data_IF_031273724876
#
_entry.id   IF_031273724876
#
_cell.length_a   1.000
_cell.length_b   1.000
_cell.length_c   1.000
_cell.angle_alpha   90.00
_cell.angle_beta   90.00
_cell.angle_gamma   90.00
#
_symmetry.space_group_name_H-M   'P 1'
#
loop_
_entity.id
_entity.type
_entity.pdbx_description
1 polymer ?
#
# COMPACT_ATOMS: atom_id res chain seq x y z
N UNK A 1 5.85 -3.12 -20.42
CA UNK A 1 7.06 -3.59 -19.83
C UNK A 1 6.21 -3.85 -17.99
N UNK A 2 6.43 -5.29 -17.84
CA UNK A 2 5.74 -6.20 -16.63
C UNK A 2 5.85 -5.05 -15.08
N UNK A 3 4.36 -4.47 -15.19
CA UNK A 3 4.57 -3.60 -13.60
C UNK A 3 2.94 -4.32 -13.10
N UNK A 4 3.32 -4.92 -11.63
CA UNK A 4 2.23 -4.92 -10.88
C UNK A 4 1.43 -3.94 -10.61
N UNK A 5 0.30 -3.88 -10.02
CA UNK A 5 -0.52 -2.56 -9.78
C UNK A 5 -0.47 -2.10 -8.70
N UNK A 6 0.94 -2.19 -7.78
CA UNK A 6 1.42 -1.78 -6.32
C UNK A 6 2.28 -0.58 -7.72
N UNK A 7 1.53 0.68 -6.65
CA UNK A 7 2.59 1.96 -7.24
C UNK A 7 3.25 2.59 -5.60
N UNK A 8 4.32 3.09 -5.68
CA UNK A 8 4.94 4.00 -4.19
C UNK A 8 3.68 5.13 -3.68
N UNK A 9 3.57 5.84 -4.55
CA UNK A 9 3.12 7.05 -4.14
C UNK A 9 1.19 6.33 -3.52
N UNK A 10 0.83 5.39 -3.92
CA UNK A 10 -0.59 4.63 -3.27
C UNK A 10 -0.28 3.32 -2.34
N UNK A 11 0.62 2.52 -2.66
CA UNK A 11 0.63 1.78 -1.67
C UNK A 11 1.84 1.54 -0.20
N UNK A 12 3.03 2.82 -0.85
CA UNK A 12 3.69 2.70 0.26
C UNK A 12 3.40 4.07 1.27
N UNK A 13 4.06 3.86 1.92
CA UNK A 13 3.74 4.95 3.61
C UNK A 13 4.39 5.96 3.31
N UNK A 14 3.65 7.31 3.65
CA UNK A 14 3.72 8.62 3.00
C UNK A 14 4.97 9.19 3.73
N UNK A 15 5.50 8.39 4.86
CA UNK A 15 6.70 9.63 5.71
C UNK A 15 8.00 8.09 5.48
N UNK A 16 9.05 8.82 5.70
CA UNK A 16 10.71 7.94 5.00
C UNK A 16 10.58 6.92 6.72
N UNK A 17 11.86 6.26 6.24
CA UNK A 17 12.23 5.12 7.36
C UNK A 17 13.22 5.81 8.51
N UNK A 18 12.76 6.56 9.36
CA UNK A 18 13.55 7.55 10.11
C UNK A 18 13.20 7.02 11.36
N UNK A 19 12.60 5.82 11.60
CA UNK A 19 12.88 4.99 12.71
C UNK A 19 14.22 4.92 13.75
N UNK A 20 14.47 5.01 14.62
CA UNK A 20 15.39 4.15 15.89
C UNK A 20 16.17 3.10 14.96
N UNK A 21 17.02 2.42 15.53
CA UNK A 21 18.14 1.61 14.88
C UNK A 21 17.67 0.42 15.55
N UNK A 22 16.90 -0.95 15.53
CA UNK A 22 16.44 -1.97 16.56
C UNK A 22 18.03 -3.35 16.53
N UNK A 23 18.00 -3.85 17.23
CA UNK A 23 18.79 -4.88 17.20
C UNK A 23 17.34 -6.41 17.68
N UNK A 24 18.34 -6.41 16.01
CA UNK A 24 17.60 -8.12 15.72
C UNK A 24 18.34 -9.65 15.30
N UNK A 25 18.26 -10.42 16.12
CA UNK A 25 18.86 -11.69 16.29
C UNK A 25 18.14 -12.56 15.30
N UNK A 26 20.01 -12.95 14.53
CA UNK A 26 19.26 -13.58 13.17
C UNK A 26 19.73 -14.93 14.18
N UNK A 27 19.17 -16.32 13.68
CA UNK A 27 19.81 -17.61 14.21
C UNK A 27 20.02 -17.90 12.89
N UNK A 28 21.22 -18.04 12.61
CA UNK A 28 21.62 -18.75 11.61
C UNK A 28 22.74 -20.35 11.49
N UNK A 29 22.05 -21.22 10.46
CA UNK A 29 22.67 -22.49 10.36
C UNK A 29 24.37 -22.15 10.21
N UNK A 30 25.19 -23.14 11.81
CA UNK A 30 26.40 -23.15 11.53
C UNK A 30 27.17 -21.94 12.30
N UNK A 31 26.49 -20.96 12.30
CA UNK A 31 27.33 -19.42 13.05
C UNK A 31 26.27 -18.62 14.66
N UNK A 32 25.37 -19.78 14.61
CA UNK A 32 24.46 -19.55 15.85
C UNK A 32 23.57 -18.10 15.55
N UNK A 33 23.68 -17.43 16.97
CA UNK A 33 22.88 -16.42 17.37
C UNK A 33 23.76 -14.71 16.18
N UNK A 34 23.27 -14.28 15.74
CA UNK A 34 24.00 -13.32 14.90
C UNK A 34 23.12 -11.75 15.53
N UNK A 35 23.62 -10.84 16.10
CA UNK A 35 22.95 -9.71 16.36
C UNK A 35 23.43 -8.56 15.31
N UNK A 36 22.05 -8.02 14.34
CA UNK A 36 22.15 -7.25 13.29
C UNK A 36 21.51 -5.44 14.22
N UNK A 37 21.99 -4.85 14.36
CA UNK A 37 21.34 -3.52 14.12
C UNK A 37 21.28 -3.39 12.99
N UNK A 38 19.80 -2.96 12.90
CA UNK A 38 18.68 -2.23 12.17
C UNK A 38 19.42 -0.91 11.28
N UNK A 39 19.01 -0.21 10.16
CA UNK A 39 18.98 1.24 9.82
C UNK A 39 17.37 1.25 9.72
N UNK A 40 16.78 2.09 10.77
CA UNK A 40 15.35 1.75 10.99
C UNK A 40 15.00 0.51 10.73
N UNK A 41 13.85 0.27 10.29
CA UNK A 41 12.64 -0.29 10.02
C UNK A 41 12.15 -0.72 8.31
N UNK A 42 13.07 -0.62 7.64
CA UNK A 42 12.56 -0.68 5.92
C UNK A 42 12.24 -2.39 5.49
N UNK A 43 12.64 -3.50 6.34
CA UNK A 43 12.14 -4.28 6.07
C UNK A 43 10.19 -4.54 7.08
N UNK A 44 10.38 -4.07 7.62
CA UNK A 44 8.83 -3.79 8.44
C UNK A 44 8.21 -2.99 7.10
N UNK A 45 8.42 -1.41 6.73
CA UNK A 45 7.67 -1.14 5.94
C UNK A 45 7.38 -1.55 4.46
N UNK A 46 8.47 -2.07 4.33
CA UNK A 46 8.60 -3.07 2.86
C UNK A 46 7.25 -4.70 3.19
N UNK A 47 7.26 -4.90 4.36
CA UNK A 47 6.45 -6.06 4.60
C UNK A 47 5.22 -5.57 5.09
N UNK A 48 4.49 -4.49 5.44
CA UNK A 48 3.32 -3.57 6.03
C UNK A 48 2.95 -2.86 4.85
N UNK A 49 3.89 -2.67 3.83
CA UNK A 49 3.43 -1.97 2.42
C UNK A 49 2.18 -2.91 1.90
N UNK A 50 3.35 -4.34 1.81
CA UNK A 50 3.06 -5.02 0.64
C UNK A 50 1.45 -5.89 1.70
N UNK A 51 1.37 -6.01 2.85
CA UNK A 51 -0.11 -6.32 3.74
C UNK A 51 -0.38 -5.57 3.47
N UNK A 52 -0.59 -4.11 3.24
CA UNK A 52 -2.01 -3.32 2.61
C UNK A 52 -2.24 -3.66 1.58
N UNK A 53 -1.14 -3.28 0.27
CA UNK A 53 -1.47 -3.91 -0.64
C UNK A 53 -2.40 -5.04 -1.28
N UNK A 54 -1.88 -6.33 -0.23
CA UNK A 54 -2.78 -7.42 -0.49
C UNK A 54 -3.89 -7.82 -0.07
N UNK A 55 -4.36 -6.77 0.66
CA UNK A 55 -5.69 -7.01 1.53
C UNK A 55 -6.41 -5.92 0.89
N UNK A 56 -6.01 -5.08 -0.41
CA UNK A 56 -6.93 -4.42 -0.71
C UNK A 56 -7.19 -3.11 -0.16
N UNK A 57 -6.34 -2.61 0.95
CA UNK A 57 -6.90 -1.74 2.05
C UNK A 57 -5.90 -0.12 1.73
N UNK A 58 -5.96 0.60 1.77
CA UNK A 58 -5.64 2.25 1.67
C UNK A 58 -4.48 1.80 2.46
N UNK A 59 -3.23 2.15 3.09
CA UNK A 59 -1.88 2.41 3.30
C UNK A 59 -2.39 3.80 4.18
N UNK A 60 -2.67 3.84 5.64
CA UNK A 60 -2.67 4.98 6.52
C UNK A 60 -1.97 6.07 5.71
N UNK A 61 -3.10 7.32 5.72
CA UNK A 61 -2.74 8.41 5.23
C UNK A 61 -1.90 9.57 5.50
N UNK A 62 -1.24 9.17 6.87
CA UNK A 62 0.13 10.00 7.92
C UNK A 62 1.22 10.19 6.48
N UNK A 63 1.60 11.75 6.91
CA UNK A 63 2.41 12.37 6.05
C UNK A 63 3.68 12.19 7.60
N UNK A 64 4.99 12.68 7.23
CA UNK A 64 5.83 12.91 7.74
C UNK A 64 6.07 13.87 9.20
N UNK A 65 4.63 15.13 8.38
CA UNK A 65 4.39 16.19 9.43
C UNK A 65 3.63 15.59 10.57
N UNK A 66 2.97 14.44 10.39
CA UNK A 66 2.24 14.34 11.54
C UNK A 66 2.99 13.65 13.06
N UNK A 67 3.89 13.69 12.98
CA UNK A 67 4.71 12.95 13.77
C UNK A 67 5.96 13.89 14.35
N UNK A 68 5.81 13.82 15.32
CA UNK A 68 7.11 14.85 15.96
C UNK A 68 8.52 14.77 15.63
N UNK A 69 9.20 13.28 15.44
CA UNK A 69 10.20 12.97 15.05
C UNK A 69 9.53 12.35 13.28
N UNK A 70 8.94 12.71 12.52
CA UNK A 70 9.19 12.38 11.50
C UNK A 70 8.54 10.64 10.99
N UNK A 71 8.19 10.14 12.19
CA UNK A 71 7.89 9.17 11.92
C UNK A 71 6.67 8.66 13.52
N UNK A 72 5.86 7.38 13.26
CA UNK A 72 5.03 7.13 14.15
C UNK A 72 5.59 6.48 15.22
N UNK A 73 5.43 7.17 16.54
CA UNK A 73 6.54 7.19 18.14
C UNK A 73 6.34 5.66 18.12
N UNK A 74 7.51 4.82 19.04
CA UNK A 74 7.31 3.94 19.65
C UNK A 74 6.34 3.56 20.83
N UNK A 75 5.49 2.87 20.63
CA UNK A 75 4.58 2.36 21.70
C UNK A 75 2.87 2.61 20.59
N UNK A 76 2.89 3.53 19.84
CA UNK A 76 1.74 3.44 18.89
C UNK A 76 1.28 2.01 18.16
N UNK A 77 0.49 1.62 17.96
CA UNK A 77 0.02 0.49 17.25
C UNK A 77 0.33 0.49 15.70
N UNK A 78 0.34 1.82 14.61
CA UNK A 78 1.07 1.26 13.69
C UNK A 78 2.73 1.34 13.72
N UNK A 79 3.83 2.03 14.93
CA UNK A 79 4.92 1.61 14.72
C UNK A 79 5.27 0.12 15.38
N UNK A 80 4.54 0.12 16.18
CA UNK A 80 4.51 -1.53 16.76
C UNK A 80 4.38 -2.53 15.62
N UNK A 81 3.55 -1.91 14.54
CA UNK A 81 2.84 -3.35 13.38
C UNK A 81 4.22 -3.37 12.76
N UNK A 82 4.82 -1.85 12.12
CA UNK A 82 6.06 -1.98 11.71
C UNK A 82 6.77 -2.71 12.24
N UNK A 83 7.50 -2.83 13.32
CA UNK A 83 8.04 -3.24 14.25
C UNK A 83 8.08 -4.85 14.11
N UNK A 84 6.80 -5.24 14.49
CA UNK A 84 7.15 -6.68 14.30
C UNK A 84 6.64 -7.33 12.95
N UNK A 85 6.53 -6.12 11.80
CA UNK A 85 6.76 -6.87 10.20
C UNK A 85 8.31 -6.82 10.02
N UNK A 86 9.07 -5.75 10.85
CA UNK A 86 10.61 -5.62 10.92
C UNK A 86 11.33 -7.11 11.08
N UNK A 87 10.58 -7.86 12.15
CA UNK A 87 11.29 -8.91 12.74
C UNK A 87 10.58 -10.31 11.86
N UNK A 88 9.60 -9.90 11.40
CA UNK A 88 8.90 -11.19 10.28
C UNK A 88 9.85 -11.52 9.28
N UNK A 89 10.20 -9.82 8.74
CA UNK A 89 11.24 -9.93 7.44
C UNK A 89 12.65 -10.57 7.89
N UNK A 90 13.05 -10.88 9.18
CA UNK A 90 14.73 -11.80 9.53
C UNK A 90 13.84 -12.48 9.99
N UNK A 91 12.99 -13.52 10.03
CA UNK A 91 12.48 -14.50 10.37
C UNK A 91 12.30 -15.64 9.33
N UNK A 92 12.64 -15.38 8.64
CA UNK A 92 12.12 -15.73 6.88
C UNK A 92 13.44 -17.10 6.48
N UNK A 93 13.32 -18.03 5.78
CA UNK A 93 14.20 -18.81 5.15
C UNK A 93 14.99 -17.82 4.13
N UNK A 94 14.81 -16.98 3.74
CA UNK A 94 15.42 -16.19 2.32
C UNK A 94 16.00 -15.02 3.47
N UNK A 95 15.98 -14.60 4.63
CA UNK A 95 16.75 -13.63 5.83
C UNK A 95 18.36 -14.46 5.84
N UNK A 96 18.32 -16.00 5.93
CA UNK A 96 19.68 -16.41 6.17
C UNK A 96 20.58 -15.82 4.70
N UNK A 97 20.31 -15.30 3.77
CA UNK A 97 20.48 -14.96 2.24
C UNK A 97 21.76 -13.71 2.92
N UNK A 98 21.12 -12.89 3.56
CA UNK A 98 21.98 -11.80 3.90
C UNK A 98 23.32 -11.75 4.65
N UNK A 99 23.30 -13.03 5.48
CA UNK A 99 24.58 -13.38 6.11
C UNK A 99 25.29 -14.29 5.25
N UNK A 100 24.83 -15.09 4.33
CA UNK A 100 25.50 -16.30 3.85
C UNK A 100 26.23 -15.71 2.25
N UNK A 101 25.70 -14.67 2.17
CA UNK A 101 26.24 -13.34 0.55
C UNK A 101 27.03 -12.46 1.35
N UNK A 102 26.80 -11.67 2.59
CA UNK A 102 28.08 -11.15 2.80
C UNK A 102 29.05 -11.46 2.77
N UNK A 103 29.29 -12.84 3.42
CA UNK A 103 30.25 -13.76 3.30
C UNK A 103 30.65 -14.06 2.39
N UNK A 104 30.38 -13.88 1.23
CA UNK A 104 30.75 -14.44 -0.04
C UNK A 104 31.27 -13.29 -1.05
N UNK A 105 32.23 -14.26 -2.28
CA UNK A 105 32.55 -13.18 -3.26
C UNK A 105 31.39 -12.67 -3.75
N UNK A 106 32.05 -11.90 -4.64
CA UNK A 106 31.07 -11.27 -5.78
C UNK A 106 31.00 -11.94 -7.27
N UNK A 107 32.10 -11.84 -7.12
CA UNK A 107 32.49 -13.23 -8.60
C UNK A 107 32.52 -14.88 -8.33
N UNK A 108 32.41 -15.78 -8.97
CA UNK A 108 32.44 -16.82 -8.86
C UNK A 108 33.51 -17.49 -8.50
N UNK A 109 34.20 -18.29 -7.68
CA UNK A 109 35.40 -18.69 -7.02
C UNK A 109 35.46 -20.30 -8.21
N UNK A 110 36.26 -20.69 -8.57
CA UNK A 110 36.24 -21.80 -9.26
C UNK A 110 34.54 -22.13 -9.79
N UNK A 111 34.07 -23.07 -9.28
CA UNK A 111 32.30 -23.77 -9.69
C UNK A 111 31.30 -23.28 -8.16
N UNK A 112 32.00 -22.52 -7.33
CA UNK A 112 31.16 -21.80 -6.38
C UNK A 112 30.88 -20.23 -6.74
N UNK A 113 29.28 -20.44 -6.81
CA UNK A 113 28.72 -19.15 -7.00
C UNK A 113 29.12 -17.97 -6.83
N UNK A 114 29.36 -16.63 -6.79
CA UNK A 114 29.57 -15.55 -5.97
C UNK A 114 28.10 -14.87 -6.04
N UNK A 115 28.08 -13.58 -5.25
CA UNK A 115 26.72 -13.03 -4.83
C UNK A 115 26.29 -12.46 -6.49
N UNK A 116 27.04 -12.54 -7.60
CA UNK A 116 26.56 -12.14 -8.97
C UNK A 116 25.82 -12.71 -9.30
N UNK A 117 26.08 -13.99 -9.53
CA UNK A 117 25.59 -15.51 -10.18
C UNK A 117 24.50 -15.50 -9.23
N UNK A 118 23.98 -15.64 -8.15
CA UNK A 118 23.17 -15.75 -7.56
C UNK A 118 22.35 -14.80 -7.47
N UNK A 119 22.55 -13.44 -7.75
CA UNK A 119 21.22 -12.45 -7.92
C UNK A 119 20.68 -12.85 -9.17
N UNK A 120 21.72 -13.08 -10.52
CA UNK A 120 21.27 -13.40 -11.68
C UNK A 120 20.29 -14.58 -11.38
N UNK A 121 20.06 -15.32 -10.72
CA UNK A 121 19.29 -16.77 -10.68
C UNK A 121 17.83 -16.16 -10.13
N UNK A 122 18.04 -15.17 -8.54
CA UNK A 122 16.64 -14.50 -8.01
C UNK A 122 16.33 -13.74 -8.97
N UNK A 123 16.85 -12.98 -10.06
CA UNK A 123 16.00 -12.30 -11.29
C UNK A 123 15.09 -13.09 -11.51
N UNK A 124 15.23 -14.17 -12.09
CA UNK A 124 14.09 -15.10 -12.58
C UNK A 124 13.14 -15.41 -12.16
N UNK A 125 13.36 -15.34 -10.84
CA UNK A 125 12.19 -15.14 -10.10
C UNK A 125 11.31 -14.51 -9.91
N UNK A 126 12.11 -13.33 -9.35
CA UNK A 126 11.78 -11.22 -9.21
C UNK A 126 10.79 -11.62 -10.68
N UNK A 127 11.19 -11.22 -11.33
CA UNK A 127 10.39 -11.44 -12.96
C UNK A 127 9.47 -12.15 -13.07
N UNK A 128 9.16 -13.77 -12.55
CA UNK A 128 8.00 -14.64 -12.65
C UNK A 128 7.25 -13.85 -11.88
N UNK A 129 7.64 -13.36 -10.22
CA UNK A 129 6.28 -12.80 -9.88
C UNK A 129 5.79 -11.63 -9.54
N UNK A 130 6.64 -10.77 -10.55
CA UNK A 130 5.90 -9.70 -11.35
C UNK A 130 4.70 -9.95 -12.75
N UNK A 131 5.69 -10.68 -13.65
CA UNK A 131 4.59 -11.57 -14.28
C UNK A 131 3.17 -11.57 -14.10
N UNK A 132 3.37 -12.03 -12.43
CA UNK A 132 2.05 -12.91 -12.03
C UNK A 132 1.07 -11.67 -11.25
N UNK A 133 1.49 -10.45 -11.69
CA UNK A 133 1.03 -8.99 -10.56
C UNK A 133 1.26 -9.55 -9.23
N UNK A 134 2.18 -10.25 -9.29
CA UNK A 134 2.69 -10.50 -7.33
C UNK A 134 3.95 -9.44 -7.13
N UNK A 135 3.84 -8.53 -6.65
CA UNK A 135 5.18 -7.62 -5.94
C UNK A 135 6.08 -8.37 -4.89
N UNK A 136 7.43 -8.24 -4.84
CA UNK A 136 8.35 -9.01 -3.96
C UNK A 136 9.02 -8.05 -3.29
N UNK A 137 9.20 -8.14 -1.88
CA UNK A 137 10.28 -7.70 -1.16
C UNK A 137 11.83 -8.16 -1.23
N UNK A 138 12.39 -7.29 -2.23
CA UNK A 138 13.81 -7.60 -2.00
C UNK A 138 14.63 -7.24 -1.12
N UNK A 139 15.85 -8.17 -0.44
CA UNK A 139 16.60 -7.98 0.25
C UNK A 139 17.98 -7.13 -0.79
N UNK A 140 18.17 -6.37 -0.44
CA UNK A 140 19.92 -5.66 -0.98
C UNK A 140 21.34 -5.90 -0.62
N UNK A 141 22.09 -6.42 -0.48
CA UNK A 141 23.15 -6.44 0.51
C UNK A 141 24.39 -5.90 -0.41
N UNK A 142 24.99 -5.08 0.95
CA UNK A 142 26.00 -3.66 0.70
C UNK A 142 27.07 -4.38 1.27
N UNK A 143 26.92 -5.26 2.46
CA UNK A 143 28.02 -5.51 3.55
C UNK A 143 28.74 -7.00 2.94
N UNK A 144 29.65 -6.87 3.29
CA UNK A 144 31.39 -7.63 3.00
C UNK A 144 31.37 -8.56 4.67
N UNK A 145 30.93 -7.62 5.71
CA UNK A 145 31.72 -8.09 6.88
C UNK A 145 30.13 -7.77 8.13
N UNK A 146 29.86 -9.39 8.88
CA UNK A 146 29.08 -9.43 9.59
C UNK A 146 29.07 -8.15 10.75
N UNK A 147 29.64 -7.61 10.75
CA UNK A 147 29.42 -6.52 12.06
C UNK A 147 28.49 -5.33 11.27
N UNK A 148 28.50 -5.20 9.74
CA UNK A 148 27.97 -4.26 8.94
C UNK A 148 26.51 -4.55 8.15
N UNK A 149 26.21 -5.64 8.99
CA UNK A 149 24.99 -6.07 8.69
C UNK A 149 23.59 -5.16 8.16
N UNK A 150 23.55 -4.06 8.54
CA UNK A 150 23.02 -2.94 9.13
C UNK A 150 22.92 -1.87 7.68
N UNK A 151 23.78 -2.46 7.01
CA UNK A 151 24.16 -1.77 5.71
C UNK A 151 23.24 -2.22 4.49
N UNK A 152 22.68 -3.52 4.78
CA UNK A 152 21.75 -4.12 4.08
C UNK A 152 20.62 -3.46 4.21
N UNK A 153 20.04 -3.64 2.70
CA UNK A 153 18.49 -2.95 2.89
C UNK A 153 17.19 -3.56 2.45
N UNK A 154 15.53 -3.21 2.49
CA UNK A 154 14.63 -3.73 2.34
C UNK A 154 13.91 -3.15 1.65
N UNK A 155 13.00 -3.38 -0.20
CA UNK A 155 12.76 -2.51 -0.58
C UNK A 155 11.37 -3.39 -1.29
N UNK A 156 10.53 -2.99 -1.72
CA UNK A 156 9.48 -3.33 -2.63
C UNK A 156 10.01 -3.03 -4.16
N UNK A 157 10.10 -4.42 -4.93
CA UNK A 157 9.80 -4.52 -6.32
C UNK A 157 8.46 -4.63 -7.11
N UNK A 158 8.00 -4.10 -7.53
CA UNK A 158 6.86 -4.08 -8.46
C UNK A 158 6.78 -3.94 -9.67
N UNK A 159 7.68 -3.90 -10.63
CA UNK A 159 8.01 -3.90 -11.78
C UNK A 159 9.34 -4.29 -12.69
N UNK A 160 9.82 -4.39 -14.29
CA UNK A 160 11.14 -4.25 -14.52
C UNK A 160 10.68 -3.82 -16.15
N UNK A 161 11.64 -3.42 -16.24
CA UNK A 161 12.52 -3.19 -17.89
C UNK A 161 13.66 -4.06 -18.21
N UNK A 162 13.34 -4.51 -18.86
CA UNK A 162 14.86 -5.48 -19.27
C UNK A 162 15.72 -5.86 -17.88
N UNK A 163 16.87 -5.23 -17.79
CA UNK A 163 17.74 -5.37 -16.40
C UNK A 163 17.62 -4.01 -15.40
N UNK A 164 16.43 -3.46 -15.35
CA UNK A 164 15.97 -2.41 -14.92
C UNK A 164 14.91 -3.01 -14.10
N UNK A 165 14.76 -3.08 -12.63
CA UNK A 165 13.54 -3.29 -11.36
C UNK A 165 12.77 -2.02 -11.26
N UNK A 166 11.80 -1.58 -11.09
CA UNK A 166 10.88 -0.43 -10.73
C UNK A 166 10.58 -0.87 -9.38
N UNK A 167 11.11 0.30 -8.37
CA UNK A 167 10.99 -0.14 -6.68
C UNK A 167 10.11 0.75 -6.08
N UNK A 168 9.57 0.57 -4.71
CA UNK A 168 9.07 1.18 -3.47
C UNK A 168 10.41 1.27 -2.25
N UNK A 169 11.35 2.35 -1.97
CA UNK A 169 12.37 2.48 -1.23
C UNK A 169 11.40 3.50 -0.06
N UNK A 170 11.44 2.63 0.93
CA UNK A 170 10.46 3.30 2.12
C UNK A 170 11.38 4.28 2.77
N UNK A 171 12.60 4.79 2.33
CA UNK A 171 13.82 6.19 2.54
C UNK A 171 12.87 6.82 1.81
N UNK A 172 12.31 6.93 0.62
CA UNK A 172 11.92 7.93 -0.22
C UNK A 172 10.25 7.97 -0.69
N UNK A 173 9.62 8.18 0.71
CA UNK A 173 7.90 8.15 0.52
C UNK A 173 7.77 8.83 -1.08
N UNK A 174 6.78 8.32 -1.51
CA UNK A 174 5.47 8.64 -2.77
C UNK A 174 7.10 8.73 -3.99
N UNK A 175 7.89 8.45 -4.30
CA UNK A 175 8.92 8.60 -5.00
C UNK A 175 8.61 7.50 -5.47
N UNK A 176 8.60 6.79 -6.93
CA UNK A 176 9.24 5.66 -7.58
C UNK A 176 11.14 5.31 -8.00
N UNK A 177 11.08 4.44 -7.83
CA UNK A 177 12.81 4.27 -7.83
C UNK A 177 13.04 3.04 -8.79
N UNK A 178 14.17 3.18 -9.26
CA UNK A 178 14.85 1.58 -10.03
C UNK A 178 15.89 1.63 -9.35
N UNK A 179 16.19 -0.04 -9.79
CA UNK A 179 17.27 -0.45 -9.21
C UNK A 179 18.38 -1.02 -10.48
N UNK A 180 18.94 -1.06 -10.94
CA UNK A 180 19.58 -1.28 -12.55
C UNK A 180 20.98 -1.46 -12.40
N UNK A 181 21.38 -2.86 -13.28
CA UNK A 181 22.82 -3.50 -13.25
C UNK A 181 23.31 -2.61 -14.44
N UNK A 182 24.85 -2.86 -13.25
CA UNK A 182 26.02 -1.87 -13.55
C UNK A 182 27.09 -2.78 -14.56
N UNK A 183 27.96 -2.42 -15.30
CA UNK A 183 28.40 -3.21 -16.52
C UNK A 183 29.64 -4.30 -15.69
N UNK A 184 29.92 -3.57 -14.11
CA UNK A 184 30.97 -4.24 -12.96
C UNK A 184 30.07 -5.38 -12.59
N UNK A 185 28.55 -5.75 -12.68
CA UNK A 185 27.89 -6.56 -12.08
C UNK A 185 27.46 -6.28 -10.67
N UNK A 186 27.35 -5.13 -10.45
CA UNK A 186 26.88 -4.55 -9.30
C UNK A 186 25.82 -4.09 -9.70
N UNK A 187 24.65 -3.23 -8.33
CA UNK A 187 23.43 -2.77 -9.17
C UNK A 187 23.50 -1.22 -8.35
N UNK A 188 22.85 -0.24 -8.79
CA UNK A 188 22.79 1.15 -8.89
C UNK A 188 21.02 1.35 -7.99
N UNK A 189 21.26 1.40 -7.15
CA UNK A 189 19.53 2.11 -7.05
C UNK A 189 19.41 3.73 -7.06
N UNK A 190 18.26 4.13 -7.63
CA UNK A 190 18.04 5.28 -7.45
C UNK A 190 16.86 5.76 -7.25
N UNK A 191 16.07 6.57 -6.20
CA UNK A 191 14.82 7.07 -5.56
C UNK A 191 15.32 7.93 -5.09
N UNK A 192 14.45 9.12 -5.42
CA UNK A 192 14.42 10.77 -5.26
C UNK A 192 16.04 11.17 -5.01
N UNK A 193 16.76 11.64 -4.03
CA UNK A 193 17.60 12.14 -3.60
C UNK A 193 18.96 11.04 -3.36
N UNK A 194 17.82 10.03 -3.10
CA UNK A 194 19.08 9.10 -2.65
C UNK A 194 19.64 8.04 -3.87
N UNK A 195 20.77 7.46 -3.68
CA UNK A 195 21.85 6.94 -4.74
C UNK A 195 23.12 6.22 -4.15
N UNK A 196 22.67 4.79 -4.19
CA UNK A 196 23.11 3.72 -3.39
C UNK A 196 23.48 2.97 -4.63
N UNK A 197 24.92 2.08 -4.12
CA UNK A 197 25.34 1.08 -4.52
C UNK A 197 25.11 -0.48 -3.83
N UNK A 198 25.01 -1.32 -4.78
CA UNK A 198 24.37 -2.63 -3.99
C UNK A 198 25.56 -3.76 -4.63
N UNK A 199 25.87 -4.78 -4.19
CA UNK A 199 26.92 -5.90 -4.41
C UNK A 199 25.85 -6.83 -5.52
N UNK A 200 24.55 -7.57 -4.64
CA UNK A 200 23.76 -8.31 -5.10
C UNK A 200 21.95 -7.57 -4.09
N UNK A 201 21.38 -8.55 -4.76
CA UNK A 201 20.17 -8.47 -4.08
C UNK A 201 19.44 -10.20 -4.76
N UNK A 202 18.68 -10.36 -3.62
CA UNK A 202 17.52 -11.61 -3.70
C UNK A 202 16.01 -11.44 -3.29
N UNK A 203 14.98 -12.23 -3.71
CA UNK A 203 13.61 -12.27 -3.10
C UNK A 203 13.60 -12.66 -2.13
N UNK A 204 13.26 -11.99 -1.42
CA UNK A 204 12.82 -12.54 0.37
C UNK A 204 11.50 -13.52 0.27
N UNK A 205 11.41 -13.93 1.11
CA UNK A 205 10.05 -15.24 1.08
C UNK A 205 9.07 -13.61 1.66
N UNK A 206 8.22 -13.31 1.20
CA UNK A 206 7.21 -12.92 2.59
C UNK A 206 5.87 -13.66 2.76
N UNK A 207 5.12 -13.67 3.44
CA UNK A 207 3.61 -13.78 4.15
C UNK A 207 2.98 -12.78 4.53
N UNK A 208 1.97 -12.88 3.73
CA UNK A 208 0.83 -11.93 4.17
C UNK A 208 0.26 -11.74 5.88
N UNK A 209 0.20 -10.67 6.48
CA UNK A 209 -0.55 -9.82 7.49
C UNK A 209 -1.54 -8.89 7.17
N UNK A 210 -2.83 -9.64 8.16
CA UNK A 210 -3.73 -8.39 8.07
C UNK A 210 -3.45 -6.97 9.07
N UNK A 211 -3.10 -6.03 8.34
CA UNK A 211 -2.96 -4.87 8.57
C UNK A 211 -3.88 -4.77 9.97
N UNK A 212 -3.38 -4.10 10.99
CA UNK A 212 -4.30 -3.93 12.39
C UNK A 212 -4.71 -2.78 12.41
N UNK A 213 -4.03 -1.53 11.68
CA UNK A 213 -4.42 -0.64 11.70
C UNK A 213 -4.85 0.07 10.18
N UNK A 214 -5.88 1.09 11.06
CA UNK A 214 -6.48 1.99 9.83
C UNK A 214 -6.47 3.42 10.64
N UNK A 215 -6.58 4.42 9.76
CA UNK A 215 -6.71 6.26 10.49
C UNK A 215 -8.19 5.98 9.33
N UNK A 216 -8.87 5.99 8.67
CA UNK A 216 -10.02 6.74 8.06
C UNK A 216 -10.46 5.22 8.26
N UNK A 217 -11.98 4.80 8.43
CA UNK A 217 -13.17 3.85 8.43
C UNK A 217 -14.29 4.49 8.34
N UNK A 218 -15.19 3.97 7.60
CA UNK A 218 -17.02 4.33 7.53
C UNK A 218 -16.93 3.78 8.93
N UNK A 219 -17.76 4.26 9.62
CA UNK A 219 -18.84 4.46 11.00
C UNK A 219 -20.03 4.18 10.89
N UNK A 220 -20.84 5.38 9.56
CA UNK A 220 -22.19 5.06 8.81
C UNK A 220 -21.70 4.45 7.54
N UNK A 221 -22.74 3.46 7.00
CA UNK A 221 -22.53 2.57 5.38
C UNK A 221 -23.39 3.80 4.75
N UNK A 222 -22.84 3.84 3.51
CA UNK A 222 -23.86 4.28 2.49
C UNK A 222 -25.58 4.35 2.63
N UNK A 223 -25.70 5.94 2.86
CA UNK A 223 -26.91 5.96 3.11
C UNK A 223 -27.63 7.14 1.72
N UNK A 224 -28.81 6.56 1.56
CA UNK A 224 -29.59 6.81 -0.25
C UNK A 224 -30.99 7.43 0.03
N UNK A 225 -31.56 8.23 -0.67
CA UNK A 225 -32.26 8.75 -0.53
C UNK A 225 -32.79 9.63 -2.12
N UNK A 226 -34.06 8.98 -2.19
CA UNK A 226 -35.04 8.03 -2.03
C UNK A 226 -34.59 6.66 -1.90
N UNK A 227 -34.88 6.08 -0.64
CA UNK A 227 -34.44 4.35 -0.97
C UNK A 227 -35.03 3.76 -2.19
N UNK A 228 -35.50 4.00 -3.34
CA UNK A 228 -36.20 3.40 -4.66
C UNK A 228 -36.30 4.53 -5.22
N UNK A 229 -34.50 5.03 -5.84
CA UNK A 229 -34.38 5.55 -6.73
C UNK A 229 -35.05 5.32 -8.23
N UNK A 230 -35.21 6.24 -9.38
CA UNK A 230 -35.77 6.23 -10.24
C UNK A 230 -34.98 6.98 -11.54
N UNK A 231 -35.11 6.00 -12.56
CA UNK A 231 -33.55 7.09 -13.93
C UNK A 231 -34.34 7.73 -14.07
N UNK A 232 -33.17 9.39 -13.74
CA UNK A 232 -33.04 10.56 -14.24
C UNK A 232 -34.05 11.49 -13.21
N UNK A 233 -34.45 10.73 -12.00
CA UNK A 233 -35.02 11.34 -10.94
C UNK A 233 -33.59 12.03 -10.20
N UNK A 234 -34.03 12.85 -8.76
CA UNK A 234 -33.25 13.54 -8.50
C UNK A 234 -32.57 12.30 -7.00
N UNK A 235 -31.70 12.72 -6.78
CA UNK A 235 -31.49 11.19 -5.89
C UNK A 235 -30.19 12.31 -4.74
N UNK A 236 -29.92 11.55 -3.39
CA UNK A 236 -29.05 11.55 -2.88
C UNK A 236 -28.69 10.62 -1.66
N UNK A 237 -26.66 10.76 -1.74
CA UNK A 237 -26.04 9.51 -1.08
C UNK A 237 -25.24 9.87 0.33
N UNK A 238 -24.73 9.38 0.73
CA UNK A 238 -23.83 9.92 1.93
C UNK A 238 -23.09 8.64 2.75
N UNK A 239 -22.02 8.96 3.45
CA UNK A 239 -21.87 8.32 4.40
C UNK A 239 -21.09 8.88 5.76
N UNK A 240 -20.35 8.57 6.59
CA UNK A 240 -19.89 8.88 7.86
C UNK A 240 -18.23 8.53 8.14
N UNK A 241 -17.48 8.96 7.70
CA UNK A 241 -15.97 8.94 7.97
C UNK A 241 -15.94 9.04 8.84
N UNK A 242 -14.63 8.40 9.71
CA UNK A 242 -14.41 8.65 10.95
C UNK A 242 -12.26 8.30 10.84
N UNK A 243 -11.90 9.08 11.82
CA UNK A 243 -10.78 9.45 11.94
C UNK A 243 -10.73 7.97 13.08
N UNK A 244 -10.40 7.24 13.24
CA UNK A 244 -10.00 5.54 14.10
C UNK A 244 -8.89 5.24 14.42
N UNK A 245 -7.54 6.06 13.99
CA UNK A 245 -6.44 6.14 14.05
C UNK A 245 -5.89 6.61 15.44
N UNK A 246 -4.78 7.08 15.29
CA UNK A 246 -3.91 7.88 16.71
C UNK A 246 -3.39 8.70 16.54
N UNK A 247 -3.45 9.03 15.18
CA UNK A 247 -2.78 10.20 14.17
C UNK A 247 -3.65 10.98 13.16
N UNK A 248 -3.36 12.39 12.79
CA UNK A 248 -3.83 13.16 12.23
C UNK A 248 -4.06 12.29 10.58
N UNK A 249 -5.37 12.40 10.11
CA UNK A 249 -4.99 11.57 8.62
C UNK A 249 -6.31 12.33 7.84
N UNK A 250 -5.56 12.09 6.13
CA UNK A 250 -5.79 13.43 5.17
C UNK A 250 -5.79 12.70 4.49
N UNK A 251 -7.58 13.20 3.22
CA UNK A 251 -7.49 13.14 2.18
C UNK A 251 -7.62 14.53 1.34
N UNK A 252 -7.42 14.46 0.22
CA UNK A 252 -7.23 15.82 -0.64
C UNK A 252 -8.44 16.14 -1.11
N UNK A 253 -9.98 14.87 -1.09
CA UNK A 253 -10.99 14.96 -0.94
C UNK A 253 -11.74 13.87 -1.01
N UNK A 254 -13.31 13.76 -0.58
CA UNK A 254 -14.27 13.03 -0.31
C UNK A 254 -14.45 12.08 -2.00
N UNK A 255 -14.64 11.16 -2.14
CA UNK A 255 -15.29 10.59 -2.94
C UNK A 255 -16.52 9.51 -2.55
N UNK A 256 -17.17 10.11 -4.13
CA UNK A 256 -18.39 8.97 -4.03
C UNK A 256 -18.42 8.38 -5.40
N UNK A 257 -18.21 6.61 -5.78
CA UNK A 257 -18.03 6.37 -7.53
C UNK A 257 -19.48 5.98 -7.67
N UNK A 258 -20.41 6.27 -8.55
CA UNK A 258 -21.25 5.88 -9.06
C UNK A 258 -20.99 4.46 -10.45
N UNK A 259 -21.26 3.56 -10.80
CA UNK A 259 -21.17 2.42 -11.76
C UNK A 259 -22.76 1.98 -12.06
N UNK A 260 -22.95 2.60 -13.52
CA UNK A 260 -24.18 1.92 -14.16
C UNK A 260 -24.26 0.42 -14.63
N UNK A 261 -25.43 0.19 -14.83
CA UNK A 261 -25.94 -1.48 -15.01
C UNK A 261 -24.73 -1.85 -16.11
N UNK A 262 -24.39 -0.80 -17.06
CA UNK A 262 -23.36 -1.74 -18.19
C UNK A 262 -21.83 -1.51 -17.82
N UNK A 263 -21.78 -0.77 -16.14
CA UNK A 263 -20.47 -1.12 -15.74
C UNK A 263 -19.74 0.34 -16.09
N UNK A 264 -20.58 1.81 -16.78
CA UNK A 264 -20.36 3.07 -16.78
C UNK A 264 -19.81 4.14 -15.73
N UNK A 265 -19.29 4.50 -15.92
CA UNK A 265 -18.44 5.25 -15.03
C UNK A 265 -19.45 7.12 -14.61
N UNK A 266 -20.34 6.94 -14.05
CA UNK A 266 -21.34 8.15 -13.45
C UNK A 266 -21.06 9.07 -12.65
N UNK A 267 -19.39 9.25 -12.15
CA UNK A 267 -18.71 9.65 -10.67
C UNK A 267 -19.11 11.45 -10.99
N UNK A 268 -18.88 11.45 -12.43
CA UNK A 268 -19.54 13.04 -12.61
C UNK A 268 -20.88 14.04 -12.73
N UNK A 269 -21.70 13.00 -12.26
CA UNK A 269 -23.30 13.29 -12.42
C UNK A 269 -23.37 13.62 -10.64
N UNK A 270 -22.42 12.98 -9.75
CA UNK A 270 -22.90 13.46 -8.51
C UNK A 270 -21.78 14.67 -8.10
N UNK A 271 -22.60 15.90 -7.22
CA UNK A 271 -22.28 16.87 -6.95
C UNK A 271 -21.64 16.31 -5.30
N UNK A 272 -20.58 16.04 -4.62
CA UNK A 272 -20.18 15.39 -3.49
C UNK A 272 -19.94 16.75 -2.93
N UNK A 273 -21.08 17.24 -1.64
CA UNK A 273 -20.85 17.98 -0.76
C UNK A 273 -20.12 17.88 0.55
N UNK A 274 -18.87 18.34 0.64
CA UNK A 274 -18.00 17.47 1.72
C UNK A 274 -17.61 18.35 2.44
N UNK A 275 -17.52 18.20 4.13
CA UNK A 275 -16.87 18.65 5.11
C UNK A 275 -15.60 18.81 5.02
N UNK A 276 -14.65 19.89 5.88
CA UNK A 276 -13.17 19.58 5.94
C UNK A 276 -12.71 18.46 5.12
N UNK A 277 -12.20 18.41 4.02
CA UNK A 277 -11.35 18.22 3.55
C UNK A 277 -10.14 18.43 3.18
N UNK A 278 -8.79 17.64 3.30
CA UNK A 278 -7.46 18.01 3.54
C UNK A 278 -7.19 17.25 4.95
N UNK A 279 -7.74 17.78 5.70
CA UNK A 279 -6.91 16.96 7.28
C UNK A 279 -8.64 16.81 8.79
N UNK A 280 -7.96 15.43 9.02
CA UNK A 280 -9.20 14.74 9.91
C UNK A 280 -8.22 14.30 10.99
N UNK A 281 -8.35 14.62 12.50
CA UNK A 281 -8.10 14.85 13.43
C UNK A 281 -8.40 13.66 13.92
N UNK A 282 -7.24 12.62 15.15
CA UNK A 282 -8.08 11.41 15.91
C UNK A 282 -9.45 11.21 16.70
N UNK A 283 -10.43 10.83 16.19
CA UNK A 283 -11.51 10.71 16.80
C UNK A 283 -12.73 11.71 15.99
N UNK A 284 -12.45 12.21 14.91
CA UNK A 284 -13.07 13.25 14.39
C UNK A 284 -14.04 12.41 12.94
N UNK A 285 -14.85 12.81 13.06
CA UNK A 285 -16.33 12.06 11.97
C UNK A 285 -16.53 13.05 10.97
N UNK A 286 -16.77 12.93 9.78
CA UNK A 286 -16.63 14.00 8.73
C UNK A 286 -18.04 12.86 8.13
N UNK A 287 -18.89 14.20 7.68
CA UNK A 287 -20.37 13.50 6.62
C UNK A 287 -19.66 13.84 5.77
N UNK A 288 -20.31 13.43 4.81
CA UNK A 288 -19.95 13.22 2.89
C UNK A 288 -21.73 12.87 2.46
N UNK A 289 -21.85 14.01 1.63
CA UNK A 289 -23.03 13.54 0.55
C UNK A 289 -22.82 13.66 -0.71
N UNK A 290 -23.43 13.57 -1.17
CA UNK A 290 -23.78 13.22 -3.08
C UNK A 290 -25.07 13.67 -3.21
N UNK A 291 -25.10 14.56 -4.30
CA UNK A 291 -26.47 14.65 -4.95
C UNK A 291 -25.96 15.17 -6.64
N UNK A 292 -27.29 14.62 -7.28
CA UNK A 292 -27.35 14.81 -8.64
C UNK A 292 -28.99 14.62 -8.82
N UNK A 293 -29.22 15.41 -9.67
CA UNK A 293 -30.34 16.16 -10.23
C UNK A 293 -31.13 14.58 -11.25
N UNK A 294 -30.21 13.46 -11.71
CA UNK A 294 -30.83 12.15 -11.75
C UNK A 294 -29.47 11.62 -12.47
N UNK A 295 -29.18 10.40 -12.55
CA UNK A 295 -28.23 9.67 -12.93
C UNK A 295 -27.83 9.53 -14.47
N UNK A 296 -28.96 9.83 -15.01
CA UNK A 296 -28.78 9.86 -16.65
C UNK A 296 -28.59 8.78 -17.68
N UNK A 297 -28.78 7.76 -16.94
CA UNK A 297 -29.06 6.22 -17.53
C UNK A 297 -30.11 5.39 -17.08
N UNK A 298 -30.23 4.44 -17.87
CA UNK A 298 -31.66 3.16 -17.87
C UNK A 298 -31.38 2.83 -16.70
N UNK A 299 -32.98 2.38 -16.54
CA UNK A 299 -32.97 1.38 -14.86
C UNK A 299 -32.19 0.57 -15.30
N UNK A 300 -32.07 -0.14 -13.75
CA UNK A 300 -30.96 -1.40 -13.64
C UNK A 300 -30.75 -1.26 -12.48
N UNK A 301 -29.14 -2.25 -12.06
CA UNK A 301 -28.50 -2.37 -10.99
C UNK A 301 -27.42 -1.40 -11.14
N UNK A 302 -27.27 -0.33 -10.09
CA UNK A 302 -26.55 0.56 -9.82
C UNK A 302 -25.28 0.55 -8.51
N UNK A 303 -24.22 0.52 -8.92
CA UNK A 303 -23.26 0.15 -7.63
C UNK A 303 -22.60 1.77 -7.09
N UNK A 304 -22.91 2.20 -6.08
CA UNK A 304 -21.83 2.88 -5.61
C UNK A 304 -20.74 2.56 -4.58
N UNK A 305 -20.07 3.22 -4.33
CA UNK A 305 -18.92 2.95 -3.44
C UNK A 305 -18.52 4.28 -2.54
N UNK A 306 -18.37 4.52 -1.25
CA UNK A 306 -17.70 5.39 -0.56
C UNK A 306 -16.18 5.24 -0.50
N UNK A 307 -15.57 6.72 -1.11
CA UNK A 307 -13.94 6.47 -1.07
C UNK A 307 -13.34 7.65 -0.58
N UNK A 308 -12.59 8.05 -0.75
CA UNK A 308 -11.70 8.87 -0.59
C UNK A 308 -10.35 9.43 -1.78
N UNK A 309 -9.87 10.44 -2.32
CA UNK A 309 -8.92 10.92 -3.09
C UNK A 309 -7.54 11.03 -2.46
N UNK A 310 -6.43 10.21 -1.95
CA UNK A 310 -5.47 10.51 -1.53
C UNK A 310 -4.37 11.90 -1.78
N UNK A 311 -3.52 12.49 -0.87
CA UNK A 311 -3.12 13.44 -1.41
C UNK A 311 -2.22 13.67 -2.67
N UNK A 312 -1.96 12.23 -2.81
CA UNK A 312 -1.22 11.76 -4.11
C UNK A 312 -1.75 11.18 -5.28
N UNK A 313 -3.57 11.67 -4.90
CA UNK A 313 -3.90 11.60 -6.26
C UNK A 313 -4.78 10.55 -6.76
N UNK A 314 -4.76 9.22 -5.97
CA UNK A 314 -5.43 7.81 -5.72
C UNK A 314 -6.30 7.83 -5.42
N UNK A 315 -7.49 7.18 -6.08
CA UNK A 315 -8.58 6.58 -5.50
C UNK A 315 -8.73 5.31 -4.43
N UNK A 316 -9.20 5.75 -3.08
CA UNK A 316 -9.37 4.80 -2.51
C UNK A 316 -10.39 4.73 -2.21
N UNK A 317 -10.97 3.32 -1.50
CA UNK A 317 -11.87 2.65 -1.41
C UNK A 317 -11.65 2.67 0.28
N UNK A 318 -12.78 3.77 0.85
CA UNK A 318 -12.83 3.39 2.62
C UNK A 318 -13.12 1.98 3.31
N UNK A 319 -12.63 1.56 4.01
CA UNK A 319 -12.54 0.19 5.01
C UNK A 319 -13.87 0.41 5.67
N UNK A 320 -14.55 -0.73 6.15
CA UNK A 320 -15.90 -0.19 6.76
C UNK A 320 -15.59 -0.95 7.93
N UNK A 321 -16.30 -0.41 8.95
CA UNK A 321 -16.32 -1.15 10.58
C UNK A 321 -17.72 -1.45 10.69
N UNK A 322 -17.66 -2.45 11.40
CA UNK A 322 -18.75 -3.41 12.17
C UNK A 322 -19.87 -3.74 10.97
N UNK A 323 -21.19 -3.40 11.06
CA UNK A 323 -22.12 -3.31 9.88
C UNK A 323 -22.27 -2.32 8.71
N UNK A 324 -21.55 -1.42 8.92
CA UNK A 324 -21.59 -0.56 7.44
C UNK A 324 -20.56 -0.89 6.53
N UNK A 325 -21.22 -1.00 5.25
CA UNK A 325 -20.47 -0.96 4.23
C UNK A 325 -20.72 0.12 3.37
N UNK A 326 -19.21 -0.21 2.51
CA UNK A 326 -18.48 0.84 1.67
C UNK A 326 -19.01 0.77 0.12
N UNK A 327 -19.49 -0.27 0.02
CA UNK A 327 -20.23 -0.68 -1.81
C UNK A 327 -22.05 -0.93 -1.31
N UNK A 328 -22.62 -0.67 -1.92
CA UNK A 328 -24.39 0.02 -2.13
C UNK A 328 -24.49 -0.75 -3.60
N UNK A 329 -25.40 -1.92 -3.82
CA UNK A 329 -25.94 -2.05 -4.88
C UNK A 329 -27.51 -1.13 -4.77
N UNK A 330 -27.90 -0.58 -5.85
CA UNK A 330 -29.12 0.21 -5.81
C UNK A 330 -30.04 -0.36 -6.82
N UNK A 331 -31.04 -1.16 -6.97
CA UNK A 331 -32.39 -1.11 -8.21
C UNK A 331 -33.04 0.02 -8.34
N UNK A 332 -32.70 0.79 -9.41
CA UNK A 332 -32.71 2.00 -10.02
C UNK A 332 -34.13 1.79 -11.21
N UNK A 333 -35.41 2.18 -11.11
CA UNK A 333 -36.68 1.87 -11.69
C UNK A 333 -36.32 2.57 -13.04
N UNK A 334 -37.07 2.06 -14.03
CA UNK A 334 -36.71 2.59 -15.36
C UNK A 334 -37.31 4.28 -15.09
N UNK A 335 -37.78 5.31 -16.16
CA UNK A 335 -38.63 6.63 -16.36
C UNK A 335 -40.01 5.60 -16.46
N UNK A 336 -41.42 5.84 -15.77
CA UNK A 336 -42.31 5.95 -16.42
C UNK A 336 -42.81 4.59 -15.68
N UNK A 337 -41.99 3.54 -14.91
CA UNK A 337 -42.31 2.41 -14.09
C UNK A 337 -43.22 2.51 -13.05
N UNK A 338 -43.64 3.93 -12.96
CA UNK A 338 -44.42 3.22 -11.22
C UNK A 338 -45.77 3.52 -11.84
N UNK A 339 -46.17 2.54 -11.95
CA UNK A 339 -47.79 1.77 -12.13
C UNK A 339 -48.15 2.71 -10.73
N UNK A 340 -49.58 3.01 -11.18
CA UNK A 340 -50.43 3.90 -10.04
C UNK A 340 -50.80 2.63 -9.57
N UNK A 341 -51.15 1.83 -7.96
CA UNK A 341 -51.36 1.13 -7.39
C UNK A 341 -51.27 1.78 -6.19
N UNK A 342 -52.09 2.30 -4.99
CA UNK A 342 -53.24 1.90 -5.32
C UNK A 342 -54.22 3.10 -4.01
N UNK A 343 -54.94 4.53 -5.03
CA UNK A 343 -55.59 5.09 -4.35
C UNK A 343 -57.08 4.30 -4.95
N UNK A 344 -57.47 3.59 -3.90
CA UNK A 344 -59.03 3.20 -4.04
C UNK A 344 -59.53 2.78 -3.24
N UNK A 345 -60.21 3.72 -2.41
CA UNK A 345 -61.57 3.92 -1.44
C UNK A 345 -60.89 3.67 0.04
#
# INVERSE_FOLDING_TARGET
>A
MPDTAFRAGKNGFHFPNNFVNHIVTLHVPLHGAVDVTTGGRCGGMAYAALDYFHAGLPVPTHETGDFADGVPPDGSVLAGYIYHRLIDSFLTGSATKFIAWTLRPDHDILRLPGVHTRTSQELVRIRRSIDRGDPVVLGLLRSTLLTDLGDNHQVVCYGYDGDELHIYDNRCPDVEGTVTRRPDGSWSLEAGDVQDRWRGLFAQDYRPAQPPYHDLMLTSGLTVEPGAPVAGAPFRCGYQVRNVGEFTAHADRWHLSVRGPGGEDLDATLVVDAGTAGIVEPGQTVEVSGATPGLGGPGGEYTLCAGFVSTNQAVEVLPASGPARNRLTLSVAAAGSVSSEAAST
#
